data_IF_325028022476
#
_entry.id   IF_325028022476
#
_cell.length_a   1.000
_cell.length_b   1.000
_cell.length_c   1.000
_cell.angle_alpha   90.00
_cell.angle_beta   90.00
_cell.angle_gamma   90.00
#
_symmetry.space_group_name_H-M   'P 1'
#
loop_
_entity.id
_entity.type
_entity.pdbx_description
1 polymer ?
#
# COMPACT_ATOMS: atom_id res chain seq x y z
N UNK A 1 26.28 11.71 22.88
CA UNK A 1 25.42 10.42 22.32
C UNK A 1 24.99 9.84 21.15
N UNK A 2 24.94 9.35 20.10
CA UNK A 2 24.86 9.03 19.05
C UNK A 2 24.11 8.33 18.92
N UNK A 3 22.36 9.12 18.77
CA UNK A 3 21.05 8.35 18.57
C UNK A 3 21.26 7.23 17.67
N UNK A 4 21.04 6.05 18.14
CA UNK A 4 20.83 4.74 17.48
C UNK A 4 20.39 5.27 16.26
N UNK A 5 20.35 4.91 15.10
CA UNK A 5 19.44 5.03 13.85
C UNK A 5 17.98 3.82 13.93
N UNK A 6 17.24 3.97 14.59
CA UNK A 6 16.23 2.89 14.58
C UNK A 6 15.69 2.59 13.41
N UNK A 7 15.84 1.71 12.93
CA UNK A 7 15.30 1.34 11.76
C UNK A 7 14.04 1.38 12.02
N UNK A 8 13.41 2.24 10.49
CA UNK A 8 11.65 2.42 10.38
C UNK A 8 11.36 0.60 10.50
N UNK A 9 10.19 0.57 10.72
CA UNK A 9 9.51 -0.49 10.94
C UNK A 9 8.99 -0.87 9.47
N UNK A 10 9.33 -1.63 9.20
CA UNK A 10 8.88 -2.08 7.88
C UNK A 10 7.51 -2.73 7.46
N UNK A 11 6.52 -2.07 6.83
CA UNK A 11 4.85 -3.06 6.68
C UNK A 11 4.86 -3.16 5.44
N UNK A 12 4.33 -4.63 5.06
CA UNK A 12 3.78 -4.82 3.82
C UNK A 12 2.34 -4.68 3.83
N UNK A 13 1.91 -3.82 2.73
CA UNK A 13 0.52 -3.60 2.63
C UNK A 13 -0.05 -4.66 1.26
N UNK A 14 -1.39 -5.18 1.90
CA UNK A 14 -2.25 -5.77 0.87
C UNK A 14 -2.84 -5.28 0.15
N UNK A 15 -2.95 -5.58 -1.17
CA UNK A 15 -4.18 -4.98 -2.16
C UNK A 15 -5.60 -4.29 -1.65
N UNK A 16 -5.93 -5.19 -0.57
CA UNK A 16 -7.12 -4.70 -0.25
C UNK A 16 -6.73 -3.70 0.69
N UNK A 17 -6.10 -3.19 1.63
CA UNK A 17 -5.49 -2.17 2.46
C UNK A 17 -5.90 -0.66 1.31
N UNK A 18 -5.12 -0.77 0.23
CA UNK A 18 -5.18 0.18 -0.51
C UNK A 18 -6.84 0.89 -1.16
N UNK A 19 -8.37 -0.60 -1.15
CA UNK A 19 -9.56 0.11 -1.06
C UNK A 19 -9.78 1.60 0.02
N UNK A 20 -9.24 1.22 1.19
CA UNK A 20 -9.91 1.74 2.61
C UNK A 20 -10.15 3.36 2.06
N UNK A 21 -9.38 3.85 1.79
CA UNK A 21 -9.76 5.35 0.90
C UNK A 21 -10.70 5.13 0.41
N UNK A 22 -10.82 4.95 -0.86
CA UNK A 22 -12.35 5.26 -1.26
C UNK A 22 -13.47 4.69 -0.08
N UNK A 23 -13.55 3.92 0.26
CA UNK A 23 -14.77 3.44 1.16
C UNK A 23 -15.05 3.74 2.21
N UNK A 24 -13.98 4.74 2.98
CA UNK A 24 -14.44 4.97 4.45
C UNK A 24 -13.74 6.70 4.61
N UNK A 25 -13.36 7.27 3.22
CA UNK A 25 -12.71 8.50 3.25
C UNK A 25 -11.82 9.30 4.16
N UNK A 26 -10.44 7.91 4.13
CA UNK A 26 -8.98 8.38 5.26
C UNK A 26 -8.02 8.49 4.53
N UNK A 27 -7.32 8.95 4.66
CA UNK A 27 -5.20 8.85 4.52
C UNK A 27 -4.87 7.62 5.23
N UNK A 28 -4.72 6.34 4.22
CA UNK A 28 -4.44 5.22 4.89
C UNK A 28 -2.73 5.40 5.50
N UNK A 29 -1.95 6.36 5.31
CA UNK A 29 -0.82 6.73 5.61
C UNK A 29 -0.28 7.20 7.14
N UNK A 30 -0.93 8.10 7.06
CA UNK A 30 -1.47 9.24 8.19
C UNK A 30 -2.11 8.63 9.33
N UNK A 31 -3.23 7.53 8.79
CA UNK A 31 -3.72 6.88 9.81
C UNK A 31 -2.74 5.12 10.48
N UNK A 32 -2.04 4.99 9.52
CA UNK A 32 -0.56 4.18 9.68
C UNK A 32 0.33 4.91 10.73
N UNK A 33 0.79 5.69 10.18
CA UNK A 33 1.88 6.78 11.37
C UNK A 33 1.36 6.83 12.63
N UNK A 34 -0.01 7.49 12.97
CA UNK A 34 -0.71 7.34 14.18
C UNK A 34 -0.67 6.20 14.69
N UNK A 35 -1.34 5.32 14.35
CA UNK A 35 -1.64 3.80 14.55
C UNK A 35 0.04 3.02 15.32
N UNK A 36 0.98 3.19 14.69
CA UNK A 36 2.06 2.98 15.12
C UNK A 36 2.89 3.62 15.65
N UNK A 37 2.30 5.02 16.02
CA UNK A 37 3.24 5.77 16.62
C UNK A 37 4.83 5.91 16.66
N UNK A 38 5.50 5.23 15.07
CA UNK A 38 6.64 5.25 14.95
C UNK A 38 6.77 5.39 13.49
N UNK A 39 8.30 5.84 12.99
CA UNK A 39 8.29 5.98 11.62
C UNK A 39 8.34 4.71 10.87
N UNK A 40 7.82 4.34 9.52
CA UNK A 40 7.29 3.34 9.23
C UNK A 40 8.27 3.31 7.65
N UNK A 41 8.23 2.24 6.86
CA UNK A 41 8.47 2.15 5.29
C UNK A 41 7.58 1.06 4.58
N UNK A 42 6.39 1.87 4.19
CA UNK A 42 5.29 1.06 3.59
C UNK A 42 6.14 0.19 1.80
N UNK A 43 6.24 -1.10 2.47
CA UNK A 43 6.06 -2.40 1.58
C UNK A 43 5.31 -2.55 0.84
N UNK A 44 5.73 -2.77 -0.64
CA UNK A 44 4.43 -3.59 -1.86
C UNK A 44 5.45 -4.66 -2.33
N UNK A 45 4.04 -5.80 -2.06
CA UNK A 45 4.79 -6.57 -3.16
C UNK A 45 4.65 -6.94 -4.49
N UNK A 46 5.45 -6.93 -5.20
CA UNK A 46 5.82 -6.88 -7.02
C UNK A 46 3.81 -8.15 -7.32
N UNK A 47 3.77 -9.07 -6.01
CA UNK A 47 1.97 -9.92 -6.83
C UNK A 47 1.10 -8.77 -6.20
N UNK A 48 1.16 -8.40 -4.97
CA UNK A 48 0.25 -7.40 -5.02
C UNK A 48 0.14 -6.56 -6.02
N UNK A 49 1.26 -5.76 -6.28
CA UNK A 49 1.24 -4.70 -7.46
C UNK A 49 0.49 -5.36 -8.57
N UNK A 50 0.67 -7.04 -9.25
CA UNK A 50 0.36 -7.27 -10.68
C UNK A 50 -1.43 -7.44 -10.21
N UNK A 51 -2.15 -7.99 -8.85
CA UNK A 51 -3.11 -8.09 -8.33
C UNK A 51 -4.37 -6.73 -8.41
N UNK A 52 -3.46 -5.62 -8.29
CA UNK A 52 -4.17 -4.54 -8.45
C UNK A 52 -4.26 -3.93 -10.16
N UNK A 53 -3.49 -4.18 -10.53
CA UNK A 53 -3.40 -3.97 -12.12
C UNK A 53 -4.37 -4.96 -13.11
N UNK A 54 -4.40 -5.96 -12.29
CA UNK A 54 -5.97 -6.90 -13.22
C UNK A 54 -6.83 -6.04 -12.55
N UNK A 55 -7.01 -5.36 -11.17
CA UNK A 55 -8.58 -5.21 -11.15
C UNK A 55 -8.72 -3.69 -11.45
N UNK A 56 -7.58 -3.14 -12.22
CA UNK A 56 -7.81 -2.06 -13.08
C UNK A 56 -8.46 -2.04 -14.29
N UNK A 57 -7.96 -3.38 -14.59
CA UNK A 57 -8.40 -3.74 -16.05
C UNK A 57 -9.75 -4.51 -16.27
N UNK A 58 -10.31 -4.32 -15.22
CA UNK A 58 -11.71 -4.94 -14.98
C UNK A 58 -12.76 -4.28 -15.41
N UNK A 59 -13.57 -4.75 -16.39
CA UNK A 59 -15.18 -4.05 -16.92
C UNK A 59 -16.11 -3.62 -16.04
N UNK A 60 -15.73 -3.66 -14.75
CA UNK A 60 -16.72 -3.51 -14.12
C UNK A 60 -16.09 -1.72 -13.32
N UNK A 61 -17.06 -0.90 -13.74
CA UNK A 61 -16.40 0.71 -13.78
C UNK A 61 -15.77 1.43 -12.26
N UNK A 62 -16.86 0.91 -11.43
CA UNK A 62 -16.50 0.93 -10.16
C UNK A 62 -15.32 0.47 -9.35
N UNK A 63 -14.86 -0.92 -9.77
CA UNK A 63 -13.66 -1.59 -9.30
C UNK A 63 -12.56 -0.79 -10.05
N UNK A 64 -12.49 -0.81 -11.48
CA UNK A 64 -11.80 0.01 -12.27
C UNK A 64 -11.50 1.23 -11.73
N UNK A 65 -12.29 2.17 -10.71
CA UNK A 65 -11.68 3.63 -10.33
C UNK A 65 -11.15 3.28 -9.01
N UNK A 66 -11.79 2.41 -8.78
CA UNK A 66 -10.82 2.21 -7.08
C UNK A 66 -9.59 1.67 -7.24
N UNK A 67 -9.52 0.48 -8.31
CA UNK A 67 -8.24 -0.24 -8.36
C UNK A 67 -6.83 0.76 -8.86
N UNK A 68 -7.51 1.84 -9.37
CA UNK A 68 -6.80 2.79 -10.45
C UNK A 68 -6.12 3.50 -9.64
N UNK A 69 -7.20 4.39 -8.20
CA UNK A 69 -6.90 4.84 -7.02
C UNK A 69 -5.80 4.22 -6.07
N UNK A 70 -6.50 2.72 -5.85
CA UNK A 70 -5.11 1.77 -5.29
C UNK A 70 -3.57 1.85 -5.85
N UNK A 71 -3.96 2.08 -7.09
CA UNK A 71 -1.98 1.69 -7.70
C UNK A 71 -1.81 3.28 -7.57
N UNK A 72 -2.14 4.12 -7.43
CA UNK A 72 -1.79 5.56 -7.55
C UNK A 72 -1.22 5.70 -5.71
N UNK A 73 -1.96 5.36 -5.14
CA UNK A 73 -1.49 5.21 -2.94
C UNK A 73 -0.25 4.10 -3.41
N UNK A 74 -0.44 3.03 -3.82
CA UNK A 74 0.52 1.76 -4.10
C UNK A 74 1.90 2.83 -4.62
N UNK A 75 2.03 3.77 -5.38
CA UNK A 75 3.31 4.12 -5.90
C UNK A 75 4.59 4.94 -4.49
N UNK A 76 3.52 5.13 -3.60
CA UNK A 76 3.86 5.57 -2.40
C UNK A 76 4.84 4.70 -1.62
N UNK A 77 4.81 3.27 -2.14
CA UNK A 77 5.17 2.35 -1.19
C UNK A 77 6.82 1.91 -2.10
N UNK A 78 7.53 1.08 -1.14
CA UNK A 78 8.69 0.59 -1.51
C UNK A 78 8.37 -1.01 -2.58
N UNK A 79 8.71 -1.00 -3.95
CA UNK A 79 8.42 -2.37 -4.26
C UNK A 79 9.63 -2.95 -3.59
N UNK A 80 8.54 -4.30 -3.52
CA UNK A 80 9.91 -5.58 -3.83
C UNK A 80 9.17 -7.18 -4.55
N UNK A 81 10.55 -6.78 -5.65
CA UNK A 81 10.00 -8.08 -6.16
C UNK A 81 9.95 -9.28 -5.63
N UNK A 82 9.05 -10.07 -5.87
CA UNK A 82 8.95 -11.72 -5.04
C UNK A 82 8.51 -12.87 -6.01
N UNK A 83 9.30 -13.83 -6.22
CA UNK A 83 9.01 -14.87 -7.11
C UNK A 83 7.75 -15.71 -6.69
N UNK A 84 7.11 -16.16 -7.50
CA UNK A 84 6.01 -17.39 -7.51
C UNK A 84 6.89 -18.41 -6.99
N UNK A 85 6.81 -19.09 -6.23
CA UNK A 85 7.85 -20.26 -5.83
C UNK A 85 6.67 -21.80 -6.45
#
# INVERSE_FOLDING_TARGET
MVASKKEALKVVLDANFFFIPSQFNLDIFEELANLLNQRFEPILLSSTQKELQGLAESNSPKTQKQAVLALRLAEKCRLIPVKKG
#
